data_IF_760554918356
#
_entry.id   IF_760554918356
#
_cell.length_a   1.000
_cell.length_b   1.000
_cell.length_c   1.000
_cell.angle_alpha   90.00
_cell.angle_beta   90.00
_cell.angle_gamma   90.00
#
_symmetry.space_group_name_H-M   'P 1'
#
loop_
_entity.id
_entity.type
_entity.pdbx_description
1 polymer ?
#
# COMPACT_ATOMS: atom_id res chain seq x y z
N UNK A 1 -0.39 -20.62 21.87
CA UNK A 1 -0.73 -19.30 22.81
C UNK A 1 -1.68 -18.39 21.77
N UNK A 2 -2.88 -18.29 21.67
CA UNK A 2 -3.74 -17.49 21.77
C UNK A 2 -3.16 -15.68 20.90
N UNK A 3 -2.87 -15.21 20.35
CA UNK A 3 -2.21 -13.62 20.03
C UNK A 3 -3.96 -13.19 20.43
N UNK A 4 -3.47 -12.72 21.36
CA UNK A 4 -4.69 -11.33 22.38
C UNK A 4 -4.63 -9.96 21.25
N UNK A 5 -4.60 -10.02 20.01
CA UNK A 5 -4.54 -8.45 19.54
C UNK A 5 -5.53 -7.96 19.41
N UNK A 6 -5.78 -6.41 19.65
CA UNK A 6 -6.70 -5.88 19.68
C UNK A 6 -7.71 -5.27 18.02
N UNK A 7 -8.42 -5.63 18.23
CA UNK A 7 -9.44 -4.45 16.90
C UNK A 7 -10.41 -3.35 17.49
N UNK A 8 -9.90 -1.87 16.81
CA UNK A 8 -10.36 -1.25 16.93
C UNK A 8 -10.60 -0.14 15.90
N UNK A 9 -11.73 0.77 15.93
CA UNK A 9 -12.22 1.43 15.08
C UNK A 9 -12.25 2.95 15.17
N UNK A 10 -11.06 3.76 14.64
CA UNK A 10 -11.54 5.52 14.80
C UNK A 10 -12.53 5.94 13.70
N UNK A 11 -13.04 6.84 14.71
CA UNK A 11 -13.82 7.95 13.71
C UNK A 11 -13.38 9.05 13.81
N UNK A 12 -12.64 9.40 12.34
CA UNK A 12 -12.20 10.79 12.34
C UNK A 12 -12.98 12.39 11.65
N UNK A 13 -12.65 13.13 12.13
CA UNK A 13 -13.58 14.33 11.78
C UNK A 13 -14.27 14.56 10.66
N UNK A 14 -14.50 13.81 9.75
CA UNK A 14 -14.92 13.93 8.49
C UNK A 14 -15.96 12.89 8.13
N UNK A 15 -15.76 11.85 9.81
CA UNK A 15 -16.82 11.12 9.70
C UNK A 15 -16.40 9.58 9.11
N UNK A 16 -15.17 9.44 8.28
CA UNK A 16 -14.62 8.46 8.01
C UNK A 16 -14.22 7.24 8.99
N UNK A 17 -14.14 5.98 8.96
CA UNK A 17 -13.98 4.69 10.16
C UNK A 17 -12.46 4.68 9.18
N UNK A 18 -11.83 4.20 10.52
CA UNK A 18 -10.60 3.42 9.62
C UNK A 18 -10.21 2.59 11.39
N UNK A 19 -10.33 1.43 10.56
CA UNK A 19 -9.88 0.27 11.70
C UNK A 19 -8.27 -0.12 12.13
N UNK A 20 -8.33 -0.85 13.34
CA UNK A 20 -6.49 -0.73 13.34
C UNK A 20 -6.65 -2.51 14.00
N UNK A 21 -5.46 -3.30 13.64
CA UNK A 21 -4.89 -4.81 14.36
C UNK A 21 -3.58 -3.88 15.07
N UNK A 22 -3.91 -4.17 16.33
CA UNK A 22 -3.51 -3.60 17.80
C UNK A 22 -2.30 -4.94 18.45
N UNK A 23 -1.11 -5.34 18.09
CA UNK A 23 -0.30 -6.17 19.23
C UNK A 23 -0.54 -5.54 20.48
N UNK A 24 -0.89 -3.99 21.14
CA UNK A 24 -0.85 -3.82 22.64
C UNK A 24 1.04 -3.63 22.49
N UNK A 25 1.25 -3.01 23.52
CA UNK A 25 2.36 -2.61 24.40
C UNK A 25 3.54 -3.98 24.72
N UNK A 26 4.94 -3.86 24.33
CA UNK A 26 5.81 -4.82 24.92
C UNK A 26 5.25 -4.65 26.64
N UNK A 27 5.06 -5.73 27.49
CA UNK A 27 5.18 -5.87 28.90
C UNK A 27 6.42 -4.84 29.48
N UNK A 28 6.09 -3.97 30.43
CA UNK A 28 6.83 -3.53 31.29
C UNK A 28 8.12 -2.48 30.29
N UNK A 29 7.52 -2.06 29.41
CA UNK A 29 8.47 -0.90 28.45
C UNK A 29 7.79 -0.14 28.84
N UNK A 30 8.56 1.61 28.67
CA UNK A 30 8.31 2.83 28.69
C UNK A 30 8.57 3.39 27.63
N UNK A 31 9.51 2.58 26.66
CA UNK A 31 10.68 3.54 25.35
C UNK A 31 10.07 2.68 24.36
N UNK A 32 9.20 1.70 23.92
CA UNK A 32 9.21 1.07 22.93
C UNK A 32 8.90 1.76 21.48
N UNK A 33 9.26 1.15 20.26
CA UNK A 33 9.04 1.92 19.54
C UNK A 33 7.62 1.35 18.62
N UNK A 34 6.67 2.07 18.52
CA UNK A 34 5.25 1.31 17.50
C UNK A 34 6.10 2.03 15.92
N UNK A 35 5.79 0.46 15.51
CA UNK A 35 5.06 -0.04 13.85
C UNK A 35 4.23 -0.03 13.51
N UNK A 36 3.53 1.44 12.63
CA UNK A 36 2.66 1.43 12.48
C UNK A 36 2.52 1.57 10.53
N UNK A 37 1.58 0.00 10.37
CA UNK A 37 2.22 -0.61 9.21
C UNK A 37 0.45 -0.43 8.30
N UNK A 38 1.08 0.10 6.96
CA UNK A 38 -0.43 0.00 5.93
C UNK A 38 0.01 -0.55 5.03
N UNK A 39 -0.94 -1.89 4.58
CA UNK A 39 -1.02 -3.04 4.20
C UNK A 39 -0.75 -2.65 2.77
N UNK A 40 -0.60 -3.61 1.78
CA UNK A 40 -0.66 -3.33 0.27
C UNK A 40 -2.02 -4.23 -0.15
N UNK A 41 -2.23 -4.27 -1.88
CA UNK A 41 -3.32 -4.57 -2.16
C UNK A 41 -3.82 -5.92 -1.91
N UNK A 42 -5.43 -5.91 -2.30
CA UNK A 42 -5.71 -7.40 -1.60
C UNK A 42 -5.49 -7.74 -0.70
N UNK A 43 -4.41 -7.57 0.08
CA UNK A 43 -4.17 -7.74 1.84
C UNK A 43 -4.71 -6.94 2.56
N UNK A 44 -4.80 -7.49 3.82
CA UNK A 44 -5.19 -5.86 4.56
C UNK A 44 -5.01 -6.66 6.12
N UNK A 45 -4.64 -5.63 7.41
CA UNK A 45 -4.16 -5.75 8.21
C UNK A 45 -3.78 -6.83 9.24
N UNK A 46 -5.43 -7.88 8.72
CA UNK A 46 -5.35 -9.01 9.74
C UNK A 46 -3.85 -9.91 9.30
N UNK A 47 -3.34 -10.00 8.09
CA UNK A 47 -1.83 -10.74 7.99
C UNK A 47 -0.54 -10.20 8.85
N UNK A 48 -0.44 -9.18 9.40
CA UNK A 48 0.24 -8.69 10.47
C UNK A 48 -0.12 -9.36 11.61
N UNK A 49 -1.04 -9.96 11.78
CA UNK A 49 -1.54 -10.89 13.01
C UNK A 49 -0.19 -11.63 14.01
N UNK A 50 1.01 -12.09 12.82
CA UNK A 50 1.67 -12.52 13.04
C UNK A 50 2.69 -11.98 13.85
N UNK A 51 3.14 -11.07 13.10
CA UNK A 51 3.97 -9.95 13.67
C UNK A 51 3.78 -9.45 14.57
N UNK A 52 2.69 -9.29 15.35
CA UNK A 52 2.33 -8.75 16.72
C UNK A 52 2.67 -10.01 17.59
N UNK A 53 3.00 -11.16 17.39
CA UNK A 53 3.35 -12.75 18.68
C UNK A 53 5.10 -12.23 18.26
N UNK A 54 5.82 -11.58 17.52
CA UNK A 54 7.66 -11.47 17.57
C UNK A 54 7.95 -9.83 17.97
N UNK A 55 7.34 -9.19 17.52
CA UNK A 55 7.24 -7.38 17.96
C UNK A 55 7.91 -7.48 18.97
N UNK A 56 7.30 -7.63 20.19
CA UNK A 56 7.84 -7.48 21.93
C UNK A 56 8.74 -8.02 22.31
N UNK A 57 9.67 -8.95 21.50
CA UNK A 57 11.17 -9.20 21.88
C UNK A 57 12.01 -8.71 21.15
N UNK A 58 11.57 -7.20 20.62
CA UNK A 58 12.51 -6.60 20.03
C UNK A 58 12.16 -5.06 20.69
N UNK A 59 11.72 -5.44 21.49
CA UNK A 59 11.00 -3.91 22.18
C UNK A 59 9.78 -2.85 21.33
N UNK A 60 9.35 -4.10 20.21
CA UNK A 60 8.59 -3.31 19.26
C UNK A 60 6.91 -3.70 19.44
N UNK A 61 5.95 -2.53 19.62
CA UNK A 61 4.38 -2.59 19.52
C UNK A 61 3.79 -2.73 17.83
N UNK A 62 3.59 -3.60 17.69
CA UNK A 62 2.95 -3.54 16.04
C UNK A 62 1.28 -3.14 15.27
N UNK A 63 1.11 -1.80 15.03
CA UNK A 63 -0.23 -1.64 14.32
C UNK A 63 -0.40 -1.72 12.99
N UNK A 64 -1.38 -2.75 12.49
CA UNK A 64 -1.39 -2.22 11.13
C UNK A 64 -2.88 -1.30 10.70
N UNK A 65 -3.01 -0.74 9.82
CA UNK A 65 -4.21 -0.08 9.46
C UNK A 65 -5.26 -0.66 8.79
N UNK A 66 -6.14 -1.01 8.52
CA UNK A 66 -7.27 -1.55 7.67
C UNK A 66 -7.33 -0.25 6.85
N UNK A 67 -6.78 -0.18 5.55
CA UNK A 67 -7.19 1.16 4.60
C UNK A 67 -8.81 1.17 3.92
N UNK A 68 -8.98 2.20 3.48
CA UNK A 68 -9.90 2.29 3.19
C UNK A 68 -10.61 1.67 1.99
N UNK A 69 -11.87 1.01 1.81
CA UNK A 69 -12.18 -0.18 0.93
C UNK A 69 -11.71 -1.46 1.43
N UNK A 70 -11.30 -1.85 2.65
CA UNK A 70 -10.97 -2.58 3.04
C UNK A 70 -11.89 -2.79 4.29
N UNK A 71 -12.30 -4.45 4.82
CA UNK A 71 -12.82 -4.34 6.04
C UNK A 71 -12.63 -4.34 7.47
N UNK A 72 -14.05 -3.39 7.91
CA UNK A 72 -13.72 -2.15 9.35
C UNK A 72 -13.49 -1.08 9.10
N UNK A 73 -13.49 -0.55 7.95
CA UNK A 73 -12.63 0.62 7.26
C UNK A 73 -13.65 1.48 6.94
N UNK A 74 -13.92 2.55 6.53
CA UNK A 74 -15.33 3.37 5.63
C UNK A 74 -15.06 2.96 3.76
N UNK A 75 -15.23 2.69 3.04
CA UNK A 75 -15.22 2.25 1.66
C UNK A 75 -14.95 4.16 1.27
N UNK A 76 -14.22 4.04 0.00
CA UNK A 76 -14.23 5.37 -1.17
C UNK A 76 -15.54 5.97 -1.36
N UNK A 77 -16.27 6.49 -1.48
CA UNK A 77 -17.11 7.39 -2.68
C UNK A 77 -16.95 7.28 -3.60
N UNK A 78 -18.08 6.88 -4.62
CA UNK A 78 -17.85 7.49 -6.19
C UNK A 78 -17.49 8.51 -6.36
N UNK A 79 -17.72 9.49 -5.75
CA UNK A 79 -16.78 10.72 -6.19
C UNK A 79 -15.15 10.72 -5.71
N UNK A 80 -14.20 10.20 -5.02
CA UNK A 80 -13.04 9.88 -4.46
C UNK A 80 -12.64 8.92 -5.22
N UNK A 81 -13.51 7.77 -5.85
CA UNK A 81 -12.84 6.94 -6.86
C UNK A 81 -12.63 7.56 -8.11
N UNK A 82 -13.71 8.90 -8.55
CA UNK A 82 -13.62 9.29 -9.60
C UNK A 82 -12.16 10.29 -9.34
N UNK A 83 -11.68 11.19 -8.43
CA UNK A 83 -10.87 11.92 -8.19
C UNK A 83 -9.73 11.57 -8.29
N UNK A 84 -9.63 10.01 -7.29
CA UNK A 84 -8.15 9.13 -7.68
C UNK A 84 -7.93 9.16 -9.14
N UNK A 85 -9.42 8.57 -10.09
CA UNK A 85 -8.85 8.14 -11.19
C UNK A 85 -8.22 9.01 -12.31
N UNK A 86 -8.46 10.72 -11.90
CA UNK A 86 -8.20 11.65 -12.78
C UNK A 86 -6.94 12.22 -12.17
N UNK A 87 -6.50 11.72 -11.03
CA UNK A 87 -5.64 12.13 -10.72
C UNK A 87 -5.43 13.49 -9.40
N UNK A 88 -6.54 13.47 -9.12
CA UNK A 88 -6.99 14.99 -8.30
C UNK A 88 -6.31 15.10 -7.53
N UNK A 89 -5.33 15.97 -7.28
CA UNK A 89 -4.66 16.61 -5.87
C UNK A 89 -5.41 16.65 -4.56
N UNK A 90 -6.72 16.53 -4.66
CA UNK A 90 -8.07 16.95 -3.63
C UNK A 90 -8.20 15.47 -2.68
N UNK A 91 -7.83 14.00 -3.96
CA UNK A 91 -8.06 13.15 -2.89
C UNK A 91 -6.84 13.01 -2.03
N UNK A 92 -5.57 13.06 -2.64
CA UNK A 92 -4.03 12.95 -1.89
C UNK A 92 -4.30 14.02 -0.75
N UNK A 93 -4.63 14.97 -0.86
CA UNK A 93 -4.43 16.25 0.27
C UNK A 93 -5.57 15.40 1.53
N UNK A 94 -6.75 14.75 0.87
CA UNK A 94 -7.55 14.01 1.94
C UNK A 94 -7.26 12.73 2.61
N UNK A 95 -6.46 12.07 1.97
CA UNK A 95 -6.19 10.70 2.35
C UNK A 95 -4.77 10.69 3.03
N UNK A 96 -4.08 11.93 3.06
CA UNK A 96 -3.05 12.62 3.83
C UNK A 96 -3.21 13.27 5.35
N UNK A 97 -4.70 13.89 4.87
CA UNK A 97 -5.15 14.13 6.12
C UNK A 97 -5.59 13.50 6.95
N UNK A 98 -6.76 12.26 6.20
CA UNK A 98 -6.91 11.61 7.35
C UNK A 98 -5.89 10.27 8.18
N UNK A 99 -4.69 9.91 7.48
CA UNK A 99 -3.98 9.48 7.79
C UNK A 99 -2.69 10.41 9.05
N UNK A 100 -2.51 11.43 9.13
CA UNK A 100 -2.25 12.20 10.10
C UNK A 100 -2.93 12.26 11.16
N UNK A 101 -4.49 12.14 11.19
CA UNK A 101 -5.70 12.52 11.78
C UNK A 101 -5.70 11.00 12.91
N UNK A 102 -5.80 9.80 11.94
CA UNK A 102 -5.78 8.45 13.20
C UNK A 102 -4.36 8.57 13.47
N UNK A 103 -3.74 9.25 12.68
CA UNK A 103 -2.06 8.77 13.80
C UNK A 103 -2.45 9.63 15.46
N UNK A 104 -2.80 11.14 14.69
CA UNK A 104 -3.21 12.04 16.16
C UNK A 104 -4.11 10.85 16.80
N UNK A 105 -4.76 10.72 17.04
CA UNK A 105 -6.52 9.89 17.88
C UNK A 105 -5.63 8.72 18.16
N UNK A 106 -4.42 7.95 17.61
CA UNK A 106 -3.81 6.97 18.16
C UNK A 106 -2.68 7.63 19.12
N UNK A 107 -2.31 8.36 18.73
CA UNK A 107 -1.21 9.05 19.64
C UNK A 107 -1.56 9.41 21.42
N UNK A 108 -2.88 10.09 21.03
CA UNK A 108 -3.48 10.40 22.14
C UNK A 108 -4.03 9.22 23.16
N UNK A 109 -4.70 8.24 22.70
CA UNK A 109 -6.05 7.50 23.41
C UNK A 109 -4.53 6.44 23.44
N UNK A 110 -3.57 5.85 22.83
CA UNK A 110 -2.97 4.86 23.21
C UNK A 110 -1.73 5.05 24.63
N UNK A 111 -1.39 6.20 24.30
CA UNK A 111 -0.32 6.66 25.45
C UNK A 111 1.13 6.10 24.74
N UNK A 112 1.13 6.73 23.63
CA UNK A 112 2.56 6.18 22.07
C UNK A 112 3.74 7.26 23.10
N UNK A 113 5.01 6.48 23.64
CA UNK A 113 6.35 7.22 24.30
C UNK A 113 6.88 7.89 23.33
N UNK A 114 6.89 8.70 23.84
CA UNK A 114 7.80 10.16 22.72
C UNK A 114 8.45 9.64 22.51
N UNK A 115 8.87 10.00 20.78
CA UNK A 115 10.71 9.70 20.15
C UNK A 115 11.64 10.35 20.86
N UNK A 116 12.58 9.78 21.16
CA UNK A 116 13.72 10.47 21.94
C UNK A 116 14.89 9.83 21.32
N UNK A 117 15.61 10.69 21.05
CA UNK A 117 17.20 10.68 20.56
C UNK A 117 17.91 10.96 21.72
N UNK A 118 18.94 10.00 21.94
CA UNK A 118 20.51 10.02 22.67
C UNK A 118 21.36 9.78 22.30
N UNK A 119 22.45 10.25 21.90
CA UNK A 119 23.33 10.16 20.63
C UNK A 119 23.06 9.39 19.88
N UNK A 120 22.98 7.95 19.01
CA UNK A 120 22.74 7.50 18.43
C UNK A 120 21.65 6.04 18.41
N UNK A 121 20.89 6.60 19.84
CA UNK A 121 20.15 5.77 19.96
C UNK A 121 19.12 5.96 19.97
N UNK A 122 17.73 5.79 19.31
CA UNK A 122 16.50 6.20 19.41
C UNK A 122 15.42 5.41 19.92
N UNK A 123 14.60 5.52 20.76
CA UNK A 123 13.53 4.71 21.69
C UNK A 123 12.21 5.63 21.28
N UNK A 124 11.27 4.60 22.02
CA UNK A 124 10.11 5.58 21.79
C UNK A 124 9.53 5.63 20.13
N UNK A 125 8.17 6.65 20.15
CA UNK A 125 8.21 7.05 18.44
C UNK A 125 7.27 5.69 17.93
N UNK A 126 7.16 6.13 16.78
CA UNK A 126 6.10 5.66 15.40
C UNK A 126 7.04 5.54 14.41
N UNK A 127 7.46 4.22 13.90
CA UNK A 127 8.18 4.15 12.68
C UNK A 127 6.70 3.56 11.52
N UNK A 128 6.61 4.53 10.47
CA UNK A 128 5.45 4.13 9.89
C UNK A 128 5.90 3.51 8.40
N UNK A 129 5.38 2.28 7.81
CA UNK A 129 5.76 1.03 7.15
C UNK A 129 4.75 1.32 5.98
N UNK A 130 4.98 1.45 5.00
CA UNK A 130 4.08 0.97 4.19
C UNK A 130 4.55 -0.10 3.02
N UNK A 131 3.63 -1.61 3.07
CA UNK A 131 3.88 -2.13 2.35
C UNK A 131 3.69 -2.55 0.60
N UNK A 132 3.93 -2.41 0.17
CA UNK A 132 3.88 -2.46 -1.71
C UNK A 132 2.67 -1.16 -1.78
N UNK A 133 1.71 -1.43 -2.08
CA UNK A 133 1.00 -0.10 -2.17
C UNK A 133 0.62 0.41 -1.11
N UNK A 134 0.52 0.16 0.21
CA UNK A 134 0.29 1.18 1.22
C UNK A 134 1.64 1.92 0.98
N UNK A 135 2.56 1.51 0.48
CA UNK A 135 3.28 3.15 0.60
C UNK A 135 2.86 4.25 -0.41
N UNK A 136 2.31 4.22 -1.18
CA UNK A 136 1.05 5.42 -1.96
C UNK A 136 0.83 6.38 -0.55
N UNK A 137 -0.33 5.63 0.46
CA UNK A 137 -0.51 6.47 1.41
C UNK A 137 0.26 6.89 2.31
N UNK A 138 1.33 6.33 2.54
CA UNK A 138 2.45 6.68 3.26
C UNK A 138 3.26 7.93 2.14
N UNK A 139 3.27 7.90 1.38
CA UNK A 139 4.13 9.05 0.72
C UNK A 139 3.18 10.36 0.56
N UNK A 140 1.72 9.75 0.54
CA UNK A 140 0.89 11.05 0.39
C UNK A 140 0.88 12.03 1.94
N UNK A 141 1.08 11.24 2.92
CA UNK A 141 1.68 11.89 3.64
C UNK A 141 2.84 12.74 3.94
N UNK A 142 3.87 12.11 3.19
CA UNK A 142 5.06 12.40 3.22
C UNK A 142 5.40 13.85 2.25
N UNK A 143 3.91 13.54 1.26
CA UNK A 143 4.29 15.01 0.11
C UNK A 143 3.13 15.94 0.61
N UNK A 144 2.81 16.27 1.80
CA UNK A 144 1.54 16.83 2.36
C UNK A 144 2.03 17.89 2.99
N UNK A 145 3.23 18.59 2.66
CA UNK A 145 3.88 19.66 3.37
C UNK A 145 3.28 20.92 3.45
N UNK A 146 2.47 21.16 1.70
CA UNK A 146 1.30 22.27 1.76
C UNK A 146 -0.06 21.79 1.90
N UNK A 147 -0.14 20.87 2.46
CA UNK A 147 -1.80 20.03 2.71
C UNK A 147 -2.56 21.29 3.49
N UNK A 148 -3.39 22.04 3.48
CA UNK A 148 -3.72 23.33 4.00
C UNK A 148 -4.86 22.24 5.14
N UNK A 149 -5.62 21.10 4.73
CA UNK A 149 -6.05 20.17 5.56
C UNK A 149 -5.76 19.69 7.14
N UNK A 150 -3.92 19.90 7.11
CA UNK A 150 -3.39 19.24 7.97
C UNK A 150 -2.92 20.49 8.84
N UNK A 151 -3.15 21.18 10.21
CA UNK A 151 -3.22 22.24 10.56
C UNK A 151 -1.62 21.74 11.23
N UNK A 152 -0.89 23.30 11.43
CA UNK A 152 0.24 22.94 12.00
C UNK A 152 0.78 22.39 13.36
N UNK A 153 -0.24 22.77 13.98
CA UNK A 153 -0.23 21.86 15.83
C UNK A 153 -0.22 20.31 15.16
N UNK A 154 -1.04 20.10 14.09
CA UNK A 154 -0.91 18.55 14.27
C UNK A 154 0.31 17.95 13.64
N UNK A 155 1.03 19.04 12.36
CA UNK A 155 2.77 18.40 12.00
C UNK A 155 3.20 18.74 13.30
N UNK A 156 3.49 19.75 13.89
CA UNK A 156 4.26 19.68 15.35
C UNK A 156 3.98 18.66 16.40
N UNK A 157 2.83 18.10 16.22
CA UNK A 157 2.50 16.65 17.33
C UNK A 157 3.52 15.56 16.26
N UNK A 158 3.36 15.37 15.36
CA UNK A 158 3.36 14.03 14.72
C UNK A 158 4.87 13.99 14.68
N UNK A 159 6.23 15.42 14.67
CA UNK A 159 7.26 15.43 14.41
C UNK A 159 7.33 15.22 15.51
N UNK A 160 7.28 15.10 16.55
CA UNK A 160 7.48 14.46 17.96
C UNK A 160 7.22 12.81 17.94
N UNK A 161 6.78 12.32 17.27
CA UNK A 161 6.41 10.84 17.61
C UNK A 161 7.06 10.09 16.27
N UNK A 162 6.93 10.74 14.98
CA UNK A 162 7.61 10.01 13.32
C UNK A 162 8.72 10.08 13.81
N UNK A 163 9.90 8.61 13.94
CA UNK A 163 11.34 8.82 13.66
C UNK A 163 11.47 8.43 12.60
N UNK A 164 10.64 7.42 12.06
CA UNK A 164 11.14 6.64 10.33
C UNK A 164 10.23 6.48 9.45
N UNK A 165 10.43 6.74 8.59
CA UNK A 165 9.41 5.73 7.39
C UNK A 165 9.91 5.27 6.57
N UNK A 166 9.29 3.54 6.09
CA UNK A 166 9.67 2.50 5.48
C UNK A 166 9.17 2.56 4.30
N UNK A 167 9.61 2.58 3.49
CA UNK A 167 9.44 1.81 1.89
C UNK A 167 9.49 0.52 2.38
N UNK A 168 8.37 -0.53 2.23
CA UNK A 168 8.80 -2.30 2.20
C UNK A 168 8.45 -2.40 0.79
N UNK A 169 9.14 -2.86 -0.10
CA UNK A 169 8.80 -3.40 -1.64
C UNK A 169 7.62 -2.30 -2.35
N UNK A 170 8.33 -1.10 -2.43
CA UNK A 170 6.88 -0.29 -2.99
C UNK A 170 7.23 -0.68 -4.89
N UNK A 171 5.98 -0.43 -5.41
CA UNK A 171 5.85 -1.20 -6.77
C UNK A 171 6.18 0.66 -7.47
N UNK A 172 6.51 0.59 -8.41
CA UNK A 172 6.88 1.68 -9.03
C UNK A 172 6.16 2.96 -9.64
N UNK A 173 4.57 2.34 -9.64
CA UNK A 173 3.33 2.89 -9.93
C UNK A 173 3.00 3.48 -8.55
N UNK A 174 3.67 3.30 -7.06
CA UNK A 174 3.57 3.76 -6.17
C UNK A 174 4.31 5.19 -6.04
N UNK A 175 5.61 5.16 -7.04
CA UNK A 175 6.30 5.80 -6.62
C UNK A 175 6.34 7.05 -7.82
N UNK A 176 4.94 6.94 -8.72
CA UNK A 176 4.99 7.57 -9.80
C UNK A 176 5.51 7.67 -10.70
N UNK A 177 6.59 6.07 -11.22
CA UNK A 177 7.13 6.18 -12.51
C UNK A 177 6.41 5.70 -13.61
N UNK A 178 6.56 6.69 -14.50
CA UNK A 178 5.99 5.76 -16.07
C UNK A 178 6.51 5.02 -16.07
N UNK A 179 6.11 3.84 -16.96
CA UNK A 179 6.94 2.92 -17.72
C UNK A 179 7.05 3.38 -19.09
N UNK A 180 8.51 2.59 -19.66
CA UNK A 180 8.40 3.32 -21.24
C UNK A 180 7.28 2.75 -22.29
N UNK A 181 6.89 3.55 -23.57
CA UNK A 181 5.93 2.39 -23.92
C UNK A 181 6.16 1.62 -24.56
N UNK A 182 7.05 1.26 -24.89
CA UNK A 182 7.62 0.10 -25.48
C UNK A 182 7.56 -1.23 -24.33
N UNK A 183 7.52 -0.78 -23.27
CA UNK A 183 7.71 -1.88 -22.05
C UNK A 183 6.85 -3.38 -22.48
N UNK A 184 7.40 -4.23 -22.46
CA UNK A 184 6.73 -5.86 -22.95
C UNK A 184 5.69 -6.35 -21.76
N UNK A 185 6.05 -5.98 -20.44
CA UNK A 185 5.21 -6.32 -19.09
C UNK A 185 4.59 -5.37 -19.13
N UNK A 186 3.49 -6.32 -19.74
CA UNK A 186 1.93 -6.15 -19.40
C UNK A 186 1.47 -6.38 -18.26
N UNK A 187 0.68 -5.42 -17.68
CA UNK A 187 0.04 -5.39 -16.22
C UNK A 187 -0.99 -6.42 -15.94
N UNK A 188 -1.42 -7.27 -15.56
CA UNK A 188 -2.39 -7.83 -15.56
C UNK A 188 -4.00 -7.67 -15.91
N UNK A 189 -4.25 -6.36 -14.54
CA UNK A 189 -5.61 -5.79 -14.81
C UNK A 189 -5.55 -4.77 -16.12
N UNK A 190 -4.40 -4.46 -16.70
CA UNK A 190 -4.80 -3.80 -17.98
C UNK A 190 -5.28 -4.72 -18.96
N UNK A 191 -5.25 -6.16 -19.06
CA UNK A 191 -5.50 -7.42 -20.32
C UNK A 191 -7.18 -6.93 -20.07
N UNK A 192 -7.68 -6.11 -20.83
CA UNK A 192 -9.19 -6.50 -20.97
C UNK A 192 -9.72 -7.84 -21.73
N UNK A 193 -8.38 -8.41 -21.93
CA UNK A 193 -9.07 -9.97 -22.86
C UNK A 193 -9.26 -10.70 -21.47
N UNK A 194 -8.93 -10.80 -20.24
CA UNK A 194 -9.04 -11.69 -19.27
C UNK A 194 -10.05 -11.20 -18.31
N UNK A 195 -11.00 -11.71 -18.58
CA UNK A 195 -12.07 -12.07 -17.01
C UNK A 195 -11.69 -11.72 -16.01
N UNK A 196 -12.83 -11.40 -15.04
CA UNK A 196 -12.75 -11.72 -13.73
C UNK A 196 -12.66 -12.69 -13.13
N UNK A 197 -12.55 -13.93 -13.46
CA UNK A 197 -12.11 -15.09 -13.06
C UNK A 197 -10.48 -15.60 -12.86
N UNK A 198 -10.40 -15.24 -14.44
CA UNK A 198 -9.34 -15.48 -14.63
C UNK A 198 -8.35 -14.44 -14.09
N UNK A 199 -8.12 -13.08 -13.15
CA UNK A 199 -7.51 -12.39 -13.47
C UNK A 199 -7.22 -12.89 -11.99
N UNK A 200 -7.68 -13.49 -11.14
CA UNK A 200 -6.91 -13.64 -10.03
C UNK A 200 -5.60 -14.90 -9.95
N UNK A 201 -5.63 -15.89 -10.42
CA UNK A 201 -4.72 -16.58 -10.96
C UNK A 201 -3.65 -16.19 -11.53
N UNK A 202 -3.79 -15.42 -12.70
CA UNK A 202 -2.85 -14.42 -13.55
C UNK A 202 -2.16 -13.12 -12.16
N UNK A 203 -2.86 -12.87 -11.67
CA UNK A 203 -2.46 -11.77 -10.80
C UNK A 203 -1.45 -12.48 -9.93
N UNK A 204 -2.09 -13.52 -9.25
CA UNK A 204 -0.92 -14.51 -8.36
C UNK A 204 0.43 -14.60 -8.71
N UNK A 205 0.24 -15.04 -10.22
CA UNK A 205 1.89 -15.49 -11.18
C UNK A 205 2.16 -14.28 -11.16
N UNK A 206 1.75 -13.19 -11.32
CA UNK A 206 2.19 -12.00 -11.65
C UNK A 206 2.98 -11.18 -10.47
N UNK A 207 2.62 -11.67 -9.34
CA UNK A 207 3.19 -10.86 -8.20
C UNK A 207 4.13 -11.63 -7.63
N UNK A 208 4.71 -12.81 -7.87
CA UNK A 208 5.26 -13.90 -7.22
C UNK A 208 6.28 -14.03 -8.33
N UNK A 209 6.09 -12.98 -9.60
CA UNK A 209 7.59 -13.35 -10.14
C UNK A 209 8.39 -12.23 -10.50
N UNK A 210 9.46 -12.68 -10.74
CA UNK A 210 10.64 -12.27 -10.51
C UNK A 210 11.37 -11.84 -11.69
N UNK A 211 12.29 -11.01 -12.11
CA UNK A 211 13.54 -10.43 -12.96
C UNK A 211 14.66 -10.71 -12.67
N UNK A 212 15.39 -11.63 -13.98
CA UNK A 212 16.91 -11.87 -14.02
C UNK A 212 16.91 -10.32 -14.19
N UNK A 213 17.95 -9.62 -13.26
CA UNK A 213 18.77 -8.55 -13.06
C UNK A 213 20.32 -8.93 -13.34
N UNK A 214 20.26 -9.37 -14.39
CA UNK A 214 22.15 -9.21 -15.26
C UNK A 214 22.66 -8.28 -14.99
N UNK A 215 21.74 -7.08 -15.01
CA UNK A 215 22.62 -5.72 -14.93
C UNK A 215 23.28 -5.14 -13.77
N UNK A 216 22.75 -6.10 -12.61
CA UNK A 216 23.27 -6.52 -10.97
C UNK A 216 24.51 -7.01 -10.76
N UNK A 217 25.53 -5.98 -10.71
CA UNK A 217 26.57 -6.82 -9.94
C UNK A 217 26.83 -7.28 -7.94
N UNK A 218 26.66 -8.62 -7.88
CA UNK A 218 26.52 -8.87 -6.79
C UNK A 218 27.66 -8.49 -6.00
N UNK A 219 28.96 -8.45 -6.44
CA UNK A 219 29.96 -8.18 -5.49
C UNK A 219 30.10 -6.56 -4.98
N UNK A 220 29.68 -6.11 -6.01
CA UNK A 220 29.22 -4.59 -5.48
C UNK A 220 28.02 -4.23 -4.89
N UNK A 221 27.38 -4.76 -4.92
CA UNK A 221 25.67 -4.95 -4.67
C UNK A 221 24.82 -3.76 -4.69
N UNK A 222 25.18 -3.14 -6.69
CA UNK A 222 24.56 -2.47 -7.74
C UNK A 222 24.49 -2.43 -8.84
N UNK A 223 23.77 -1.89 -9.17
CA UNK A 223 23.67 -1.68 -10.50
C UNK A 223 24.12 -0.89 -11.49
N UNK A 224 24.90 -0.69 -12.40
CA UNK A 224 25.27 -0.31 -13.70
C UNK A 224 24.32 0.93 -13.42
N UNK A 225 25.27 2.65 -13.15
CA UNK A 225 25.06 3.43 -13.54
C UNK A 225 23.73 4.08 -14.84
N UNK A 226 24.04 3.13 -15.42
CA UNK A 226 23.38 2.85 -16.99
C UNK A 226 22.21 2.07 -16.91
N UNK A 227 21.96 1.32 -16.23
CA UNK A 227 20.68 0.54 -16.27
C UNK A 227 19.42 0.87 -16.50
N UNK A 228 19.12 0.45 -17.08
CA UNK A 228 17.18 0.77 -17.52
C UNK A 228 16.34 -0.62 -17.49
N UNK A 229 14.98 0.12 -17.62
CA UNK A 229 14.10 -1.57 -17.57
C UNK A 229 14.17 -1.98 -18.81
N UNK A 230 14.96 -2.22 -19.86
CA UNK A 230 15.12 -2.65 -21.16
C UNK A 230 16.47 -3.49 -20.98
N UNK A 231 17.18 -3.68 -19.63
CA UNK A 231 18.19 -4.46 -19.55
C UNK A 231 17.83 -5.62 -18.97
N UNK A 232 16.43 -5.45 -17.96
CA UNK A 232 15.63 -6.50 -17.64
C UNK A 232 15.78 -7.43 -18.91
N UNK A 233 14.98 -8.39 -18.59
CA UNK A 233 15.11 -9.43 -19.95
C UNK A 233 13.73 -10.00 -20.50
N UNK A 234 12.62 -9.39 -19.76
CA UNK A 234 11.57 -9.09 -19.89
C UNK A 234 10.83 -10.08 -19.64
N UNK A 235 11.74 -11.53 -19.36
CA UNK A 235 11.02 -12.69 -19.06
C UNK A 235 10.88 -12.69 -17.85
N UNK A 236 9.43 -12.88 -17.38
CA UNK A 236 9.32 -12.81 -15.73
C UNK A 236 9.51 -14.67 -15.17
N UNK A 237 10.75 -14.17 -14.72
CA UNK A 237 11.01 -15.76 -13.88
C UNK A 237 9.78 -16.34 -13.09
N UNK A 238 10.12 -17.35 -12.64
CA UNK A 238 9.56 -17.96 -11.54
C UNK A 238 10.03 -19.12 -10.61
N UNK A 239 10.19 -19.33 -8.99
CA UNK A 239 10.49 -20.17 -8.60
C UNK A 239 10.16 -21.70 -8.72
N UNK A 240 10.96 -22.53 -9.43
CA UNK A 240 10.74 -23.43 -9.68
C UNK A 240 10.15 -24.40 -8.58
N UNK A 241 10.56 -23.77 -7.01
CA UNK A 241 10.31 -24.34 -6.27
C UNK A 241 8.91 -24.09 -6.09
N UNK A 242 7.61 -24.58 -6.44
CA UNK A 242 6.24 -24.53 -6.00
C UNK A 242 6.35 -24.37 -4.80
N UNK A 243 6.99 -24.99 -3.46
CA UNK A 243 7.21 -25.41 -2.51
C UNK A 243 7.44 -24.22 -1.69
N UNK A 244 8.00 -22.69 -2.40
CA UNK A 244 8.58 -21.53 -2.15
C UNK A 244 7.56 -20.42 -1.54
N UNK A 245 6.71 -20.86 -2.94
CA UNK A 245 5.64 -19.32 -2.66
C UNK A 245 4.51 -20.08 -2.54
N UNK A 246 4.19 -20.75 -1.09
CA UNK A 246 2.86 -21.86 -0.59
C UNK A 246 2.06 -20.89 0.27
N UNK A 247 0.88 -20.36 -0.27
CA UNK A 247 -0.07 -20.60 0.67
C UNK A 247 -0.34 -21.33 1.19
N UNK A 248 0.27 -22.54 1.09
CA UNK A 248 -0.32 -24.00 1.96
C UNK A 248 -0.19 -23.67 3.43
N UNK A 249 0.70 -23.17 3.73
CA UNK A 249 0.61 -23.27 5.74
C UNK A 249 -0.26 -21.96 6.04
N UNK A 250 -1.19 -21.86 5.03
CA UNK A 250 -2.60 -20.58 5.59
C UNK A 250 -3.89 -21.61 5.46
N UNK A 251 -4.50 -21.46 6.19
CA UNK A 251 -5.68 -21.78 6.86
C UNK A 251 -6.70 -21.18 5.97
N UNK A 252 -7.92 -21.71 5.49
CA UNK A 252 -8.87 -21.12 4.93
C UNK A 252 -9.42 -19.96 5.40
N UNK A 253 -9.57 -20.26 6.89
CA UNK A 253 -9.84 -18.88 7.33
C UNK A 253 -8.49 -17.56 7.48
N UNK A 254 -7.59 -17.95 6.88
CA UNK A 254 -6.76 -17.32 6.97
C UNK A 254 -6.74 -16.23 5.32
N UNK A 255 -6.96 -17.36 4.60
CA UNK A 255 -7.24 -16.67 3.22
C UNK A 255 -8.66 -15.63 3.61
N UNK A 256 -9.26 -16.59 3.71
CA UNK A 256 -10.82 -15.58 3.72
C UNK A 256 -10.53 -14.32 4.83
N UNK A 257 -9.97 -14.40 5.69
CA UNK A 257 -9.49 -12.52 6.38
C UNK A 257 -8.79 -12.32 5.95
N UNK A 258 -7.97 -12.68 5.40
CA UNK A 258 -6.59 -11.94 5.51
C UNK A 258 -6.01 -11.55 3.68
N UNK A 259 -7.70 -11.65 2.83
CA UNK A 259 -7.86 -11.50 1.68
C UNK A 259 -8.61 -10.85 1.43
N UNK A 260 -8.90 -9.58 0.57
CA UNK A 260 -9.99 -9.12 0.01
C UNK A 260 -9.81 -8.79 -1.41
N UNK A 261 -10.68 -9.49 -2.17
CA UNK A 261 -10.53 -9.51 -3.36
C UNK A 261 -10.98 -8.08 -4.40
N UNK A 262 -12.54 -7.90 -3.78
CA UNK A 262 -13.12 -6.78 -4.49
C UNK A 262 -12.56 -5.20 -3.74
N UNK A 263 -11.66 -4.92 -2.43
CA UNK A 263 -11.21 -3.92 -2.10
C UNK A 263 -10.11 -4.07 -3.16
N UNK A 264 -9.21 -4.98 -3.03
CA UNK A 264 -8.18 -5.37 -4.03
C UNK A 264 -8.20 -4.62 -5.70
N UNK A 265 -9.38 -5.18 -5.84
CA UNK A 265 -10.02 -4.84 -7.28
C UNK A 265 -10.28 -3.63 -7.84
N UNK A 266 -10.99 -2.82 -6.69
CA UNK A 266 -10.94 -1.42 -6.30
C UNK A 266 -9.90 -0.77 -6.14
N UNK A 267 -8.76 -0.80 -5.81
CA UNK A 267 -7.70 -0.97 -5.59
C UNK A 267 -6.74 0.39 -5.94
N UNK A 268 -6.11 1.19 -5.93
CA UNK A 268 -5.38 2.50 -6.54
C UNK A 268 -4.39 1.47 -7.46
N UNK A 269 -4.06 0.35 -7.71
CA UNK A 269 -3.06 -0.03 -8.64
C UNK A 269 -3.72 0.11 -10.11
N UNK A 270 -5.04 -0.04 -9.89
CA UNK A 270 -6.10 0.21 -11.18
C UNK A 270 -6.22 1.59 -11.89
N UNK A 271 -6.02 2.53 -10.92
CA UNK A 271 -5.96 4.00 -10.81
C UNK A 271 -5.05 4.86 -11.28
N UNK A 272 -4.12 4.70 -10.29
CA UNK A 272 -2.85 5.33 -10.57
C UNK A 272 -2.12 4.89 -12.09
N UNK A 273 -2.33 3.72 -12.50
CA UNK A 273 -2.07 3.60 -13.47
C UNK A 273 -2.76 5.08 -15.07
N UNK A 274 -3.74 4.84 -15.04
CA UNK A 274 -4.59 6.16 -15.68
C UNK A 274 -3.75 7.23 -15.82
N UNK A 275 -3.56 7.60 -14.62
CA UNK A 275 -2.63 8.88 -13.97
C UNK A 275 -1.19 8.90 -15.15
N UNK A 276 -0.65 7.71 -14.63
CA UNK A 276 0.79 7.60 -15.28
C UNK A 276 0.99 7.95 -16.42
N UNK A 277 -0.55 7.26 -17.22
CA UNK A 277 -0.25 6.97 -18.49
C UNK A 277 -0.80 7.93 -19.42
N UNK A 278 -1.44 8.84 -18.64
CA UNK A 278 -2.14 10.16 -19.54
C UNK A 278 -3.70 9.99 -20.51
N UNK A 279 -4.45 10.71 -20.39
CA UNK A 279 -5.51 10.25 -21.25
C UNK A 279 -5.13 9.41 -22.57
N UNK A 280 -5.59 8.06 -23.01
CA UNK A 280 -5.84 8.01 -23.87
C UNK A 280 -6.80 8.64 -25.13
N UNK A 281 -5.95 9.32 -26.13
CA UNK A 281 -6.51 9.74 -27.01
C UNK A 281 -6.70 8.98 -27.52
N UNK A 282 -8.02 8.92 -27.91
CA UNK A 282 -8.93 8.04 -29.41
C UNK A 282 -10.02 7.41 -28.83
N UNK A 283 -11.17 7.92 -29.06
CA UNK A 283 -12.62 7.47 -29.30
C UNK A 283 -12.41 7.20 -30.76
N UNK A 284 -12.22 5.94 -30.94
CA UNK A 284 -12.37 5.40 -32.61
C UNK A 284 -14.00 5.53 -32.92
N UNK A 285 -14.02 6.36 -33.31
CA UNK A 285 -15.89 6.65 -34.19
C UNK A 285 -15.69 5.74 -35.04
N UNK A 286 -16.94 4.65 -35.10
CA UNK A 286 -17.50 3.68 -35.52
C UNK A 286 -18.17 4.58 -36.81
N UNK A 287 -17.66 4.32 -38.04
CA UNK A 287 -18.79 4.96 -39.29
C UNK A 287 -20.06 4.20 -39.08
N UNK A 288 -21.11 4.39 -38.67
CA UNK A 288 -22.76 4.37 -39.31
C UNK A 288 -22.43 4.03 -40.70
N UNK A 289 -22.94 2.49 -40.78
CA UNK A 289 -23.23 2.03 -42.16
C UNK A 289 -24.62 2.43 -42.04
N UNK A 290 -25.13 3.43 -42.91
CA UNK A 290 -26.42 3.58 -43.74
C UNK A 290 -26.45 2.73 -44.73
N UNK A 291 -27.47 2.07 -44.77
CA UNK A 291 -28.08 1.16 -45.35
C UNK A 291 -28.82 2.46 -46.31
N UNK A 292 -28.51 2.82 -47.77
CA UNK A 292 -29.55 3.28 -48.61
C UNK A 292 -29.44 1.93 -50.04
N UNK A 293 -30.55 1.14 -49.82
CA UNK A 293 -30.95 0.55 -50.61
C UNK A 293 -31.74 1.42 -51.73
N UNK A 294 -31.98 1.25 -53.28
CA UNK A 294 -32.14 2.03 -53.96
C UNK A 294 -33.84 1.55 -54.36
N UNK A 295 -34.58 2.72 -55.19
CA UNK A 295 -35.53 3.05 -56.50
C UNK A 295 -35.28 4.35 -56.15
#
# INVERSE_FOLDING_TARGET
MASNHRTYTYTLSDGVQLSLTDGGPPPNSKDYTTVFVIHGTAFNAYQFRKLHQHAHFFNLRTVALHRRDYAGSTPYTHTELEEIQRGDRVFWDRLSAQLAEVLNVFIERENIPKLTVIGNRRSGGIAIMGWSFGCTTLLSLLGSAENPRISNKLCDLLEQYIGECVLYDPPYQALGYPLPSDNPNQTPWLDSTLSLLELPPVFTKWIGSYFDHRCYDPSIKSLSATATIHDLDGARLYSDKEEDISTTSWTEDDLIRGIEREAGGRDTLLYVHRIIAGPSSSPTNHPTHGQTGSI
#
